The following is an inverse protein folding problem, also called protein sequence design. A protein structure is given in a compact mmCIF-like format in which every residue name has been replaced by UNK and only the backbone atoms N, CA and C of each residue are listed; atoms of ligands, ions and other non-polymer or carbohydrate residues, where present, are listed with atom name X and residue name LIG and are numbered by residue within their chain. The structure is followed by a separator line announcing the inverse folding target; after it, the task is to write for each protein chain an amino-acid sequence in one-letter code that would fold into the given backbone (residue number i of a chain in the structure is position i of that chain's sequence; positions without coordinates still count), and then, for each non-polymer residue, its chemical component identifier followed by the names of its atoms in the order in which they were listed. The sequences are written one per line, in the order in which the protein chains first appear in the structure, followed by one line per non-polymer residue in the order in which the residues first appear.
data_IF_142256635167
#
_entry.id   IF_142256635167
#
_cell.length_a   1.000
_cell.length_b   1.000
_cell.length_c   1.000
_cell.angle_alpha   90.00
_cell.angle_beta   90.00
_cell.angle_gamma   90.00
#
_symmetry.space_group_name_H-M   'P 1'
#
loop_
_entity.id
_entity.type
_entity.pdbx_description
1 polymer ?
#
# COMPACT_ATOMS: atom_id res chain seq x y z
N UNK A 1 16.63 2.76 -3.79
CA UNK A 1 16.73 1.25 -4.19
C UNK A 1 18.77 0.73 -4.22
N UNK A 2 19.02 0.96 -5.03
CA UNK A 2 20.35 0.76 -5.28
C UNK A 2 21.43 0.57 -4.12
N UNK A 3 21.04 1.53 -2.99
CA UNK A 3 21.92 1.14 -1.69
C UNK A 3 21.36 0.23 -0.73
N UNK A 4 20.01 -0.07 -0.99
CA UNK A 4 19.67 -1.05 -0.46
C UNK A 4 19.80 -2.36 -0.83
N UNK A 5 19.71 -2.86 -2.19
CA UNK A 5 20.24 -3.72 -2.83
C UNK A 5 22.46 -4.14 -3.05
N UNK A 6 23.27 -2.82 -2.30
CA UNK A 6 24.50 -3.00 -2.37
C UNK A 6 24.69 -3.13 -0.69
N UNK A 7 23.83 -2.92 -0.30
CA UNK A 7 24.51 -3.71 1.38
C UNK A 7 23.96 -4.69 1.51
N UNK A 8 22.90 -5.09 1.34
CA UNK A 8 22.03 -6.56 1.40
C UNK A 8 22.33 -7.33 0.43
N UNK A 9 23.18 -7.08 -0.67
CA UNK A 9 23.61 -8.31 -1.89
C UNK A 9 22.53 -9.24 -2.36
N UNK A 10 20.99 -8.73 -2.15
CA UNK A 10 20.21 -9.37 -2.60
C UNK A 10 20.22 -9.82 -3.91
N UNK A 11 19.98 -10.39 -4.94
CA UNK A 11 19.58 -10.82 -5.79
C UNK A 11 18.13 -10.68 -6.50
N UNK A 12 17.91 -9.80 -7.44
CA UNK A 12 16.24 -9.74 -7.46
C UNK A 12 16.30 -10.88 -8.82
N UNK A 13 15.15 -11.73 -8.74
CA UNK A 13 14.36 -12.43 -9.82
C UNK A 13 14.22 -11.25 -11.30
N UNK A 14 14.06 -11.79 -12.12
CA UNK A 14 13.85 -11.17 -13.17
C UNK A 14 12.28 -11.89 -13.87
N UNK A 15 11.25 -11.03 -14.01
CA UNK A 15 10.23 -11.35 -14.28
C UNK A 15 9.79 -11.90 -15.40
N UNK A 16 10.06 -13.20 -16.09
CA UNK A 16 9.60 -13.31 -17.77
C UNK A 16 8.65 -13.78 -18.18
N UNK A 17 7.36 -13.96 -17.40
CA UNK A 17 6.23 -14.00 -17.33
C UNK A 17 5.22 -12.94 -18.15
N UNK A 18 4.75 -12.51 -19.49
CA UNK A 18 4.26 -11.22 -19.26
C UNK A 18 3.01 -10.83 -19.15
N UNK A 19 2.33 -11.75 -18.67
CA UNK A 19 1.18 -11.57 -17.87
C UNK A 19 1.33 -11.12 -16.47
N UNK A 20 2.45 -11.59 -16.20
CA UNK A 20 2.58 -11.26 -14.48
C UNK A 20 3.08 -9.50 -14.48
N UNK A 21 4.03 -9.30 -15.54
CA UNK A 21 4.40 -7.99 -15.98
C UNK A 21 3.50 -6.86 -16.09
N UNK A 22 2.71 -7.06 -16.89
CA UNK A 22 1.24 -6.10 -17.30
C UNK A 22 0.53 -6.13 -15.57
N UNK A 23 0.17 -7.50 -14.72
CA UNK A 23 -0.61 -7.20 -13.25
C UNK A 23 0.73 -6.07 -12.46
N UNK A 24 1.76 -6.26 -12.75
CA UNK A 24 2.57 -5.12 -11.79
C UNK A 24 2.71 -4.28 -12.25
N UNK A 25 2.80 -3.82 -13.32
CA UNK A 25 2.69 -2.25 -13.80
C UNK A 25 1.40 -1.99 -14.35
N UNK A 26 0.25 -2.14 -14.24
CA UNK A 26 -0.86 -2.05 -13.93
C UNK A 26 -1.36 -1.84 -12.59
N UNK A 27 -0.07 -2.31 -11.88
CA UNK A 27 -0.64 -2.33 -10.23
C UNK A 27 0.20 -1.55 -9.58
N UNK A 28 0.97 -0.89 -10.18
CA UNK A 28 2.01 0.79 -9.74
C UNK A 28 1.43 2.14 -9.84
N UNK A 29 1.33 2.33 -8.81
CA UNK A 29 1.11 3.87 -8.20
C UNK A 29 1.84 4.88 -7.76
N UNK A 30 1.56 5.90 -8.00
CA UNK A 30 2.72 7.13 -7.35
C UNK A 30 1.81 7.38 -5.76
N UNK A 31 2.31 8.57 -5.26
CA UNK A 31 2.08 8.74 -4.27
C UNK A 31 0.52 9.10 -4.32
N UNK A 32 0.10 8.91 -2.88
CA UNK A 32 -1.61 9.37 -2.69
C UNK A 32 -1.80 10.86 -2.37
N UNK A 33 -2.74 11.11 -3.14
CA UNK A 33 -3.11 12.73 -3.36
C UNK A 33 -4.70 12.69 -3.25
N UNK A 34 -5.44 13.01 -1.84
CA UNK A 34 -6.58 13.02 -1.34
C UNK A 34 -7.04 14.49 -1.11
N UNK A 35 -8.24 14.78 -1.60
CA UNK A 35 -9.09 16.46 -1.36
C UNK A 35 -10.40 15.45 -0.95
N UNK A 36 -10.67 15.44 0.30
CA UNK A 36 -12.03 14.03 1.24
C UNK A 36 -12.82 15.90 1.40
N UNK A 37 -12.68 17.39 1.33
CA UNK A 37 -13.32 18.79 1.55
C UNK A 37 -12.53 19.56 1.26
N UNK A 38 -13.14 20.38 0.29
CA UNK A 38 -12.72 21.59 -0.07
C UNK A 38 -12.44 22.59 0.84
N UNK A 39 -13.12 22.45 1.63
CA UNK A 39 -13.13 23.25 3.01
C UNK A 39 -13.50 23.03 4.13
N UNK A 40 -12.50 23.51 5.10
CA UNK A 40 -12.55 22.65 6.64
C UNK A 40 -12.01 24.24 7.55
N UNK A 41 -13.02 24.47 8.31
CA UNK A 41 -12.79 25.98 9.49
C UNK A 41 -12.56 24.92 10.44
N UNK A 42 -11.74 25.45 11.52
CA UNK A 42 -11.56 24.80 12.66
C UNK A 42 -12.40 26.04 13.72
N UNK A 43 -12.85 24.91 15.26
CA UNK A 43 -13.30 25.61 16.10
C UNK A 43 -13.00 25.15 17.20
N UNK A 44 -11.75 25.79 17.50
CA UNK A 44 -11.03 25.01 19.03
C UNK A 44 -10.46 26.15 19.55
N UNK A 45 -10.85 25.72 21.24
CA UNK A 45 -10.46 26.63 22.17
C UNK A 45 -9.09 27.54 22.10
N UNK A 46 -8.17 27.15 21.16
CA UNK A 46 -7.13 27.91 21.08
C UNK A 46 -6.85 28.83 19.67
N UNK A 47 -7.84 29.18 19.35
CA UNK A 47 -8.12 30.06 18.57
C UNK A 47 -8.85 31.97 18.81
N UNK A 48 -8.71 31.82 19.84
CA UNK A 48 -8.63 33.05 21.10
C UNK A 48 -10.56 33.63 20.87
N UNK A 49 -10.20 34.80 20.33
CA UNK A 49 -11.77 35.60 19.99
C UNK A 49 -13.08 35.56 18.75
N UNK A 50 -11.38 34.52 18.02
CA UNK A 50 -12.06 33.52 17.08
C UNK A 50 -13.14 32.27 17.10
N UNK A 51 -13.14 31.70 18.60
CA UNK A 51 -13.75 30.54 18.86
C UNK A 51 -14.96 30.94 19.43
N UNK A 52 -15.58 30.19 18.95
CA UNK A 52 -17.21 30.63 18.77
C UNK A 52 -17.46 28.98 20.28
N UNK A 53 -18.32 29.44 21.18
CA UNK A 53 -18.46 28.30 22.43
C UNK A 53 -20.20 28.11 21.76
N UNK A 54 -20.96 28.53 20.83
CA UNK A 54 -22.45 27.89 20.27
C UNK A 54 -21.88 26.70 19.36
N UNK A 55 -20.76 26.70 18.80
CA UNK A 55 -20.92 25.54 17.85
C UNK A 55 -20.09 24.45 18.36
N UNK A 56 -20.01 23.22 17.62
CA UNK A 56 -18.74 21.94 17.91
C UNK A 56 -17.51 22.19 17.77
N UNK A 57 -16.89 21.89 18.80
CA UNK A 57 -15.38 21.75 18.50
C UNK A 57 -15.05 21.16 17.43
N UNK A 58 -13.78 22.02 16.91
CA UNK A 58 -13.23 21.10 15.20
C UNK A 58 -11.77 21.52 15.56
N UNK A 59 -11.46 20.38 15.28
CA UNK A 59 -9.63 20.37 15.03
C UNK A 59 -9.31 20.38 13.84
N UNK A 60 -8.15 20.86 13.05
CA UNK A 60 -7.63 20.34 11.96
C UNK A 60 -5.63 20.26 12.21
N UNK A 61 -5.71 18.75 11.51
CA UNK A 61 -4.45 18.27 12.02
C UNK A 61 -3.92 17.87 10.76
N UNK A 62 -2.66 18.63 10.44
CA UNK A 62 -1.54 18.26 9.40
C UNK A 62 -0.79 17.22 10.03
N UNK A 63 0.03 16.09 9.26
CA UNK A 63 0.95 15.29 9.34
C UNK A 63 1.36 15.09 8.44
N UNK A 64 3.28 15.36 8.23
CA UNK A 64 4.17 15.36 7.58
C UNK A 64 5.15 14.47 7.86
N UNK A 65 5.37 13.42 7.14
CA UNK A 65 6.28 11.57 7.54
C UNK A 65 7.18 12.42 6.71
N UNK A 66 8.33 11.83 7.95
CA UNK A 66 9.85 11.91 6.96
C UNK A 66 9.93 10.71 6.69
N UNK A 67 10.89 10.50 5.68
CA UNK A 67 11.11 9.68 4.77
C UNK A 67 10.10 8.35 4.70
N UNK A 68 8.99 8.61 4.20
CA UNK A 68 8.14 7.83 3.71
C UNK A 68 8.26 6.69 3.26
N UNK A 69 8.95 7.13 1.90
CA UNK A 69 10.15 6.09 1.03
C UNK A 69 10.92 4.96 1.75
N UNK A 70 11.68 5.60 2.94
CA UNK A 70 12.51 4.51 3.41
C UNK A 70 12.16 4.26 4.88
N UNK A 71 10.86 4.27 5.11
CA UNK A 71 9.65 3.49 6.04
C UNK A 71 9.14 2.38 5.22
N UNK A 72 9.02 2.46 4.35
CA UNK A 72 8.42 1.42 3.13
C UNK A 72 8.96 0.74 2.83
N UNK A 73 10.68 0.60 2.71
CA UNK A 73 11.74 -0.02 2.09
C UNK A 73 12.35 -0.51 3.15
N UNK A 74 11.82 -0.78 4.36
CA UNK A 74 12.01 -1.58 5.76
C UNK A 74 11.63 -2.49 5.94
N UNK A 75 10.11 -2.41 4.83
CA UNK A 75 9.10 -3.79 5.39
C UNK A 75 9.43 -5.06 4.41
N UNK A 76 9.56 -6.08 4.87
CA UNK A 76 9.37 -7.18 3.69
C UNK A 76 8.94 -7.07 2.00
N UNK A 77 9.66 -6.81 1.04
CA UNK A 77 9.61 -6.93 -0.40
C UNK A 77 9.92 -7.88 -1.44
N UNK A 78 9.30 -8.23 -1.85
CA UNK A 78 9.56 -9.21 -2.63
C UNK A 78 10.69 -9.24 -3.72
N UNK A 79 11.51 -10.23 -3.80
CA UNK A 79 12.90 -10.42 -4.25
C UNK A 79 12.52 -11.56 -5.45
N UNK A 80 12.32 -12.72 -5.44
CA UNK A 80 12.36 -13.67 -6.21
C UNK A 80 10.91 -14.26 -5.67
N UNK A 81 10.82 -15.93 -6.72
CA UNK A 81 9.88 -16.77 -6.15
C UNK A 81 8.35 -16.66 -6.75
N UNK A 82 8.59 -15.77 -8.18
CA UNK A 82 7.24 -15.17 -9.08
C UNK A 82 6.47 -16.46 -9.00
N UNK A 83 5.23 -17.05 -8.74
CA UNK A 83 4.24 -18.22 -9.05
C UNK A 83 2.70 -17.58 -9.31
N UNK A 84 2.38 -18.10 -10.24
CA UNK A 84 1.03 -18.24 -10.21
C UNK A 84 0.39 -19.07 -9.31
N UNK A 85 -0.52 -18.69 -8.00
CA UNK A 85 -1.18 -19.47 -6.67
C UNK A 85 -2.60 -20.27 -7.65
N UNK A 86 -2.05 -21.52 -7.73
CA UNK A 86 -3.30 -22.78 -7.78
C UNK A 86 -4.74 -22.13 -7.59
N UNK A 87 -5.65 -22.21 -8.66
CA UNK A 87 -7.26 -21.73 -8.25
C UNK A 87 -7.31 -22.30 -6.52
N UNK A 88 -7.59 -23.96 -6.78
CA UNK A 88 -7.18 -24.81 -5.52
C UNK A 88 -6.80 -23.95 -3.99
N UNK A 89 -5.52 -23.58 -4.08
CA UNK A 89 -4.57 -22.92 -3.21
C UNK A 89 -5.43 -21.74 -2.78
N UNK A 90 -5.62 -20.84 -3.83
CA UNK A 90 -6.48 -19.09 -3.31
C UNK A 90 -7.73 -19.47 -2.80
N UNK A 91 -8.49 -20.15 -2.88
CA UNK A 91 -9.96 -20.16 -1.99
C UNK A 91 -9.25 -20.60 -0.72
N UNK A 92 -8.21 -21.15 -0.61
CA UNK A 92 -7.87 -21.37 1.13
C UNK A 92 -7.45 -20.08 1.76
N UNK A 93 -6.44 -19.60 0.66
CA UNK A 93 -5.78 -18.38 1.53
C UNK A 93 -6.81 -17.05 2.36
N UNK A 94 -6.73 -16.83 3.74
CA UNK A 94 -6.85 -16.35 4.34
C UNK A 94 -6.12 -14.67 3.94
N UNK A 95 -6.62 -13.86 3.22
CA UNK A 95 -5.87 -12.73 2.97
C UNK A 95 -5.60 -11.66 4.28
N UNK A 96 -6.67 -11.72 5.16
CA UNK A 96 -6.68 -10.80 6.35
C UNK A 96 -6.04 -10.87 7.28
N UNK A 97 -5.37 -12.23 7.25
CA UNK A 97 -4.66 -13.06 8.49
C UNK A 97 -3.31 -13.58 8.22
N UNK A 98 -2.45 -13.32 7.13
CA UNK A 98 -1.49 -12.98 6.67
C UNK A 98 -0.56 -12.18 7.21
N UNK A 99 0.65 -12.61 7.83
CA UNK A 99 1.38 -12.56 9.06
C UNK A 99 2.35 -11.19 8.11
N UNK A 100 2.93 -9.48 8.60
CA UNK A 100 3.33 -8.54 7.68
C UNK A 100 4.78 -9.00 7.56
N UNK A 101 5.30 -10.46 8.39
CA UNK A 101 6.97 -10.73 8.12
C UNK A 101 6.65 -12.70 7.75
N UNK A 102 5.55 -12.70 7.08
CA UNK A 102 5.38 -13.63 6.23
C UNK A 102 6.55 -14.15 5.46
N UNK A 103 7.12 -15.20 4.72
CA UNK A 103 8.16 -15.48 4.42
C UNK A 103 7.40 -15.32 2.51
N UNK A 104 6.39 -15.60 2.58
CA UNK A 104 5.84 -15.48 1.34
C UNK A 104 4.43 -14.56 1.35
N UNK A 105 4.41 -13.13 0.38
CA UNK A 105 3.28 -12.61 0.13
C UNK A 105 2.71 -12.79 -1.22
N UNK A 106 1.59 -11.85 -1.19
CA UNK A 106 0.74 -11.91 -2.61
C UNK A 106 0.15 -10.44 -3.25
N UNK A 107 0.58 -10.89 -4.20
CA UNK A 107 0.08 -9.44 -5.20
C UNK A 107 -1.51 -10.18 -5.79
N UNK A 108 -2.67 -9.14 -5.08
CA UNK A 108 -4.03 -9.82 -5.91
C UNK A 108 -4.54 -8.26 -7.12
N UNK A 109 -5.32 -9.04 -8.18
CA UNK A 109 -5.41 -8.31 -9.17
C UNK A 109 -6.75 -7.81 -8.93
N UNK A 110 -7.23 -7.03 -8.12
CA UNK A 110 -9.02 -7.00 -7.97
C UNK A 110 -9.52 -6.27 -8.87
N UNK A 111 -10.26 -7.09 -9.59
CA UNK A 111 -11.28 -6.89 -10.65
C UNK A 111 -12.21 -6.82 -10.16
N UNK A 112 -13.18 -5.50 -9.94
CA UNK A 112 -14.65 -5.89 -10.36
C UNK A 112 -15.43 -6.21 -10.57
N UNK A 113 -15.84 -7.60 -10.72
CA UNK A 113 -16.75 -8.26 -11.28
C UNK A 113 -17.74 -7.82 -11.75
N UNK A 114 -18.48 -8.53 -12.67
CA UNK A 114 -18.17 -8.86 -14.06
C UNK A 114 -17.09 -9.36 -14.59
N UNK A 115 -16.36 -10.91 -14.35
CA UNK A 115 -15.44 -11.46 -14.29
C UNK A 115 -14.03 -11.11 -13.98
N UNK A 116 -13.62 -12.28 -12.55
CA UNK A 116 -12.76 -12.88 -12.28
C UNK A 116 -11.57 -12.88 -12.55
N UNK A 117 -10.75 -12.78 -10.65
CA UNK A 117 -9.73 -13.25 -10.17
C UNK A 117 -8.35 -13.66 -11.11
N UNK A 118 -7.05 -13.38 -10.58
CA UNK A 118 -6.15 -13.61 -10.79
C UNK A 118 -5.30 -13.12 -9.65
N UNK A 119 -4.49 -14.07 -9.01
CA UNK A 119 -3.29 -13.38 -7.90
C UNK A 119 -2.14 -14.32 -8.04
N UNK A 120 -1.24 -13.25 -7.82
CA UNK A 120 0.79 -13.76 -8.18
C UNK A 120 1.11 -13.42 -6.55
N UNK A 121 1.74 -14.95 -6.12
CA UNK A 121 2.23 -15.34 -4.85
C UNK A 121 3.68 -15.21 -5.26
N UNK A 122 4.06 -14.35 -4.06
CA UNK A 122 5.59 -14.78 -4.27
C UNK A 122 6.37 -15.27 -2.30
#
# INVERSE_FOLDING_TARGET
MDAMLKITKQKLELLTDVDMILIIEKGIRGGVAQVSNRYSQANNRYMGDAFNKGEVKKYIMYYDVNNLYGDGMSYPLPEGGFEWVPLEEFDSIDIRNISENSKVGYILEVISSTQLNSAAGF
#
